data_IF_685363430435
#
_entry.id   IF_685363430435
#
_cell.length_a   1.000
_cell.length_b   1.000
_cell.length_c   1.000
_cell.angle_alpha   90.00
_cell.angle_beta   90.00
_cell.angle_gamma   90.00
#
_symmetry.space_group_name_H-M   'P 1'
#
loop_
_entity.id
_entity.type
_entity.pdbx_description
1 polymer ?
#
# COMPACT_ATOMS: atom_id res chain seq x y z
N UNK A 1 -12.77 -1.55 2.82
CA UNK A 1 -11.28 -1.93 3.16
C UNK A 1 -10.50 -1.73 1.68
N UNK A 2 -9.31 -1.03 1.60
CA UNK A 2 -8.78 -0.38 0.49
C UNK A 2 -8.19 -1.96 -0.68
N UNK A 3 -9.00 -2.13 -1.28
CA UNK A 3 -9.10 -3.01 -2.40
C UNK A 3 -8.63 -2.59 -3.63
N UNK A 4 -8.18 -1.61 -4.01
CA UNK A 4 -8.13 -0.96 -5.05
C UNK A 4 -7.23 0.96 -4.78
N UNK A 5 -6.15 1.11 -5.52
CA UNK A 5 -5.21 1.80 -5.43
C UNK A 5 -4.56 2.46 -6.83
N UNK A 6 -4.19 3.95 -6.72
CA UNK A 6 -3.21 4.02 -7.90
C UNK A 6 -2.41 4.46 -8.12
N UNK A 7 -1.54 4.16 -9.59
CA UNK A 7 -0.03 4.39 -9.77
C UNK A 7 -0.42 5.51 -10.82
N UNK A 8 -0.65 6.42 -11.02
CA UNK A 8 -0.78 7.66 -12.09
C UNK A 8 0.50 8.47 -12.73
N UNK A 9 1.19 8.32 -14.02
CA UNK A 9 2.49 8.79 -14.03
C UNK A 9 2.10 9.96 -14.87
N UNK A 10 1.39 10.86 -13.74
CA UNK A 10 1.14 12.42 -14.41
C UNK A 10 2.55 13.16 -14.54
N UNK A 11 2.83 14.11 -15.68
CA UNK A 11 4.10 14.32 -15.92
C UNK A 11 4.73 15.27 -14.69
N UNK A 12 4.18 16.32 -14.05
CA UNK A 12 4.60 16.95 -12.83
C UNK A 12 4.90 15.86 -11.73
N UNK A 13 4.33 14.80 -11.77
CA UNK A 13 5.17 13.72 -10.08
C UNK A 13 6.34 12.95 -10.25
N UNK A 14 7.48 13.90 -10.18
CA UNK A 14 9.18 14.06 -9.99
C UNK A 14 9.57 12.51 -9.26
N UNK A 15 8.72 12.34 -8.15
CA UNK A 15 8.87 11.34 -7.02
C UNK A 15 8.57 10.21 -7.55
N UNK A 16 7.34 9.60 -8.50
CA UNK A 16 6.76 8.56 -8.79
C UNK A 16 8.41 8.59 -10.11
N UNK A 17 8.36 8.85 -10.85
CA UNK A 17 9.11 8.90 -12.25
C UNK A 17 10.48 8.73 -11.25
N UNK A 18 11.16 8.94 -10.65
CA UNK A 18 12.45 8.83 -10.08
C UNK A 18 11.90 7.29 -9.17
N UNK A 19 11.12 6.70 -8.79
CA UNK A 19 10.55 5.36 -7.99
C UNK A 19 10.54 4.45 -9.40
N UNK A 20 10.05 5.02 -10.54
CA UNK A 20 10.01 4.12 -11.95
C UNK A 20 11.70 3.92 -12.37
N UNK A 21 11.97 4.94 -12.84
CA UNK A 21 13.71 4.80 -13.09
C UNK A 21 14.03 3.89 -13.04
N UNK A 22 14.40 3.91 -11.32
CA UNK A 22 15.46 2.82 -10.32
C UNK A 22 14.95 1.62 -10.07
N UNK A 23 13.67 1.61 -10.68
CA UNK A 23 13.19 0.30 -10.59
C UNK A 23 13.23 -0.20 -12.38
N UNK A 24 13.02 0.51 -13.20
CA UNK A 24 13.69 0.24 -14.56
C UNK A 24 15.33 -0.13 -14.62
N UNK A 25 15.92 0.48 -13.69
CA UNK A 25 17.30 -0.03 -13.78
C UNK A 25 17.83 -1.49 -12.99
N UNK A 26 16.90 -1.24 -12.05
CA UNK A 26 17.65 -2.53 -11.18
C UNK A 26 17.07 -3.78 -11.72
N UNK A 27 15.98 -3.63 -12.28
CA UNK A 27 15.11 -4.96 -13.26
C UNK A 27 15.26 -5.28 -14.24
N UNK A 28 16.25 -4.10 -14.70
CA UNK A 28 16.57 -4.39 -16.42
C UNK A 28 17.20 -5.61 -16.84
N UNK A 29 16.51 -6.40 -17.83
CA UNK A 29 16.44 -7.81 -18.30
C UNK A 29 16.37 -8.69 -17.18
N UNK A 30 14.95 -8.43 -16.42
CA UNK A 30 14.50 -9.36 -15.48
C UNK A 30 13.39 -9.43 -15.85
N UNK A 31 12.44 -10.68 -16.34
CA UNK A 31 11.12 -10.91 -16.49
C UNK A 31 10.21 -10.63 -15.87
N UNK A 32 10.17 -9.91 -14.20
CA UNK A 32 9.47 -9.88 -13.53
C UNK A 32 9.03 -7.89 -13.73
N UNK A 33 9.74 -7.26 -14.92
CA UNK A 33 9.41 -5.97 -15.21
C UNK A 33 8.59 -5.98 -16.18
N UNK A 34 8.07 -6.88 -16.83
CA UNK A 34 7.10 -7.15 -17.83
C UNK A 34 5.74 -7.29 -17.19
N UNK A 35 6.12 -7.55 -16.10
CA UNK A 35 4.93 -7.21 -14.81
C UNK A 35 4.36 -6.37 -14.19
N UNK A 36 5.10 -5.30 -14.28
CA UNK A 36 5.02 -4.32 -13.43
C UNK A 36 3.39 -3.88 -13.96
N UNK A 37 3.03 -3.12 -12.99
CA UNK A 37 1.70 -2.72 -13.67
C UNK A 37 1.48 -1.07 -12.78
N UNK A 38 1.27 -0.10 -13.35
CA UNK A 38 0.32 0.83 -13.21
C UNK A 38 -0.83 1.40 -13.46
N UNK A 39 -1.06 2.78 -13.23
CA UNK A 39 -2.59 3.11 -13.24
C UNK A 39 -3.53 2.44 -12.19
N UNK A 40 -4.76 2.07 -12.19
CA UNK A 40 -5.44 1.24 -11.34
C UNK A 40 -4.74 0.21 -11.21
N UNK A 41 -4.50 -0.02 -9.82
CA UNK A 41 -3.79 -1.45 -8.75
C UNK A 41 -5.04 -2.39 -8.67
N UNK A 42 -4.83 -3.57 -8.74
CA UNK A 42 -5.53 -4.49 -7.94
C UNK A 42 -4.95 -5.99 -7.69
N UNK A 43 -5.26 -6.59 -6.13
CA UNK A 43 -4.58 -7.44 -5.95
C UNK A 43 -4.19 -8.49 -6.54
N UNK A 44 -3.15 -8.92 -6.28
CA UNK A 44 -2.16 -10.00 -6.65
C UNK A 44 -1.24 -9.79 -8.26
N UNK A 45 -1.45 -7.91 -8.21
CA UNK A 45 -0.35 -7.24 -9.06
C UNK A 45 0.89 -7.27 -8.55
N UNK A 46 1.82 -7.26 -9.55
CA UNK A 46 3.44 -6.71 -8.94
C UNK A 46 3.29 -5.08 -9.24
N UNK A 47 3.87 -4.41 -8.37
CA UNK A 47 4.34 -2.70 -8.30
C UNK A 47 4.92 -2.71 -7.51
N UNK A 48 5.82 -1.32 -7.61
CA UNK A 48 6.56 -0.76 -6.72
C UNK A 48 6.54 -0.35 -5.34
N UNK A 49 7.04 -1.08 -4.65
CA UNK A 49 7.13 -0.70 -3.20
C UNK A 49 8.62 -0.09 -2.64
N UNK A 50 8.53 0.71 -1.67
CA UNK A 50 9.59 1.06 -1.16
C UNK A 50 10.13 -0.04 0.18
N UNK A 51 11.51 -0.61 0.71
CA UNK A 51 11.39 -0.96 1.35
C UNK A 51 13.08 -0.38 1.88
N UNK A 52 13.66 -0.99 3.57
CA UNK A 52 14.88 -0.47 3.93
C UNK A 52 15.72 -0.98 3.07
N UNK A 53 16.59 -0.45 2.56
CA UNK A 53 17.91 -1.43 2.21
C UNK A 53 19.28 -0.61 2.20
N UNK A 54 20.46 -0.73 2.86
CA UNK A 54 21.18 -0.13 3.29
C UNK A 54 21.14 1.11 3.92
N UNK A 55 20.23 1.56 4.43
CA UNK A 55 19.85 2.74 5.47
C UNK A 55 18.98 4.13 4.36
N UNK A 56 18.48 3.27 3.04
CA UNK A 56 17.17 3.65 2.45
C UNK A 56 16.52 3.34 1.42
N UNK A 57 15.17 4.65 1.58
CA UNK A 57 14.04 3.87 1.22
C UNK A 57 14.65 3.21 -0.79
N UNK A 58 14.74 1.98 -0.93
CA UNK A 58 14.84 1.47 -1.94
C UNK A 58 13.77 0.98 -2.52
N UNK A 59 13.14 1.15 -3.84
CA UNK A 59 12.36 0.65 -4.90
C UNK A 59 12.31 -0.74 -5.20
N UNK A 60 11.67 -1.67 -4.73
CA UNK A 60 11.61 -2.86 -5.38
C UNK A 60 10.07 -3.08 -5.85
N UNK A 61 10.40 -4.41 -6.55
CA UNK A 61 8.83 -4.93 -7.22
C UNK A 61 8.68 -5.83 -6.32
N UNK A 62 7.03 -6.18 -5.13
CA UNK A 62 6.84 -6.84 -4.86
C UNK A 62 5.02 -7.35 -5.45
N UNK A 63 4.58 -8.54 -5.36
CA UNK A 63 2.75 -8.84 -5.51
C UNK A 63 2.12 -8.17 -4.11
N UNK A 64 1.26 -7.73 -4.56
CA UNK A 64 0.20 -7.21 -3.70
C UNK A 64 -0.68 -8.25 -2.90
N UNK A 65 -0.59 -8.40 -1.60
CA UNK A 65 -0.89 -9.91 -1.35
C UNK A 65 -0.56 -10.97 -0.35
N UNK A 66 -0.76 -11.35 0.47
CA UNK A 66 0.09 -13.03 1.34
C UNK A 66 -1.18 -14.17 0.80
N UNK A 67 -0.47 -14.82 0.43
CA UNK A 67 -1.08 -16.19 0.48
C UNK A 67 -1.57 -16.42 1.15
N UNK A 68 -3.20 -17.37 1.17
CA UNK A 68 -3.72 -18.05 2.03
C UNK A 68 -2.95 -19.12 2.22
N UNK A 69 -2.25 -19.60 3.30
CA UNK A 69 -1.87 -21.38 3.43
C UNK A 69 -3.14 -22.24 3.16
N UNK A 70 -4.67 -22.22 3.89
CA UNK A 70 -5.33 -23.20 3.72
C UNK A 70 -6.48 -22.58 2.75
N UNK A 71 -6.27 -21.50 1.97
CA UNK A 71 -7.76 -21.21 1.08
C UNK A 71 -7.09 -20.57 0.09
N UNK A 72 -7.76 -20.54 -1.21
CA UNK A 72 -7.61 -19.87 -2.58
C UNK A 72 -7.68 -18.00 -2.33
N UNK A 73 -6.68 -17.14 -2.94
CA UNK A 73 -6.94 -16.06 -2.62
C UNK A 73 -5.74 -15.87 -1.97
N UNK A 74 -6.01 -14.07 -1.39
CA UNK A 74 -4.50 -13.27 -0.91
C UNK A 74 -5.65 -12.53 0.19
N UNK A 75 -4.52 -11.93 1.07
CA UNK A 75 -4.75 -11.29 2.78
C UNK A 75 -4.42 -10.05 1.86
N UNK A 76 -4.97 -9.00 1.82
CA UNK A 76 -4.41 -7.66 1.14
C UNK A 76 -4.44 -6.66 1.82
N UNK A 77 -4.55 -6.74 3.39
CA UNK A 77 -4.92 -5.61 4.10
C UNK A 77 -4.41 -6.71 5.77
N UNK A 78 -3.72 -5.77 6.25
CA UNK A 78 -3.53 -5.89 7.89
C UNK A 78 -4.34 -4.70 8.83
N UNK A 79 -5.08 -5.25 9.76
CA UNK A 79 -5.58 -4.22 10.40
C UNK A 79 -4.51 -3.96 11.28
N UNK A 80 -4.43 -2.35 11.66
CA UNK A 80 -3.66 -1.76 12.97
C UNK A 80 -3.74 -2.37 14.04
N UNK A 81 -5.10 -2.12 13.94
CA UNK A 81 -5.78 -2.72 16.23
C UNK A 81 -5.08 -4.00 16.04
N UNK A 82 -4.86 -5.12 15.06
CA UNK A 82 -4.87 -6.54 15.61
C UNK A 82 -3.42 -6.97 14.74
N UNK A 83 -2.91 -6.16 14.16
CA UNK A 83 -1.35 -6.88 13.24
C UNK A 83 -0.59 -7.21 14.13
N UNK A 84 -0.44 -7.04 15.37
CA UNK A 84 0.47 -7.33 16.33
C UNK A 84 0.82 -8.80 16.87
N UNK A 85 -0.98 -9.12 16.97
CA UNK A 85 -1.85 -9.95 17.68
C UNK A 85 -1.75 -11.40 16.60
N UNK A 86 -1.83 -11.06 14.98
CA UNK A 86 -1.30 -12.17 14.07
C UNK A 86 -0.23 -12.41 14.00
N UNK A 87 0.00 -13.78 14.09
CA UNK A 87 0.84 -14.59 13.62
C UNK A 87 1.36 -13.82 12.21
N UNK A 88 0.50 -14.05 11.35
CA UNK A 88 0.97 -13.86 9.64
C UNK A 88 1.79 -12.55 9.74
N UNK A 89 1.34 -11.54 10.58
CA UNK A 89 2.16 -10.21 10.45
C UNK A 89 2.64 -9.52 11.29
N UNK A 90 2.79 -10.10 12.37
CA UNK A 90 4.25 -9.80 13.53
C UNK A 90 5.08 -9.24 13.42
N UNK A 91 5.77 -11.01 12.67
CA UNK A 91 7.21 -10.91 12.74
C UNK A 91 7.56 -9.56 11.28
N UNK A 92 6.47 -9.09 10.48
CA UNK A 92 6.97 -8.36 9.35
C UNK A 92 6.66 -6.97 9.78
N UNK A 93 5.40 -6.75 11.05
CA UNK A 93 5.73 -5.37 11.78
C UNK A 93 6.74 -5.08 12.37
N UNK A 94 7.71 -6.04 12.57
CA UNK A 94 9.14 -6.22 13.41
C UNK A 94 10.37 -5.49 12.79
N UNK A 95 10.43 -6.42 11.15
CA UNK A 95 11.49 -6.22 10.18
C UNK A 95 11.12 -6.14 9.08
N UNK A 96 10.12 -5.96 8.45
CA UNK A 96 9.74 -6.19 6.98
C UNK A 96 8.51 -5.04 6.18
N UNK A 97 8.99 -3.43 7.17
CA UNK A 97 7.92 -2.97 7.39
C UNK A 97 8.27 -1.95 5.67
N UNK A 98 7.56 -1.63 4.38
CA UNK A 98 7.15 -1.03 3.58
C UNK A 98 6.30 0.20 3.19
N UNK A 99 6.50 1.13 2.43
CA UNK A 99 5.53 1.99 2.13
C UNK A 99 5.21 1.79 0.86
N UNK A 100 3.96 1.98 0.26
CA UNK A 100 3.55 1.76 -0.87
C UNK A 100 3.10 3.21 -1.44
N UNK A 101 4.07 3.43 -2.57
CA UNK A 101 3.83 4.83 -3.20
C UNK A 101 2.54 4.54 -3.58
N UNK A 102 1.56 5.65 -3.99
CA UNK A 102 0.12 5.98 -4.71
C UNK A 102 0.33 7.30 -4.53
N UNK A 103 -0.82 7.48 -5.96
CA UNK A 103 -1.57 9.05 -6.48
C UNK A 103 -2.69 9.17 -5.57
N UNK A 104 -3.58 7.54 -5.26
CA UNK A 104 -4.42 7.96 -4.61
C UNK A 104 -4.91 6.06 -4.39
N UNK A 105 -6.43 6.14 -3.42
CA UNK A 105 -6.66 5.30 -3.11
C UNK A 105 -8.35 5.01 -3.28
N UNK A 106 -8.55 3.93 -4.00
CA UNK A 106 -10.33 3.92 -4.48
C UNK A 106 -11.04 3.35 -3.10
N UNK A 107 -12.64 3.68 -2.96
CA UNK A 107 -13.47 3.19 -1.97
C UNK A 107 -14.75 3.57 -3.02
N UNK A 108 -15.89 2.57 -2.10
CA UNK A 108 -16.99 2.06 -2.79
C UNK A 108 -18.04 2.79 -1.59
N UNK A 109 -18.85 4.34 -1.75
CA UNK A 109 -19.93 4.24 -1.34
C UNK A 109 -20.99 3.83 -1.54
N UNK A 110 -21.75 2.76 -0.54
CA UNK A 110 -23.29 2.15 -0.54
C UNK A 110 -24.31 3.73 -0.46
N UNK A 111 -24.46 3.86 -1.30
CA UNK A 111 -26.26 4.77 -1.57
C UNK A 111 -27.17 4.02 -1.03
N UNK A 112 -28.02 4.92 -0.24
CA UNK A 112 -29.25 4.09 0.00
C UNK A 112 -30.24 4.10 -1.12
N UNK A 113 -30.54 2.92 -1.37
CA UNK A 113 -31.86 2.56 -3.03
C UNK A 113 -30.91 2.66 -4.04
N UNK A 114 -29.52 2.65 -4.40
CA UNK A 114 -29.22 2.09 -5.08
C UNK A 114 -28.17 1.09 -5.22
N UNK A 115 -28.44 -0.22 -6.50
CA UNK A 115 -27.68 -1.37 -6.52
C UNK A 115 -26.34 -1.26 -6.63
N UNK A 116 -26.01 0.14 -7.35
CA UNK A 116 -24.17 0.28 -7.35
C UNK A 116 -23.99 1.33 -6.45
N UNK A 117 -23.03 0.85 -6.21
CA UNK A 117 -21.90 1.66 -5.41
C UNK A 117 -21.40 3.27 -6.08
N UNK A 118 -21.16 4.40 -5.45
CA UNK A 118 -20.87 5.04 -5.97
C UNK A 118 -19.03 4.87 -6.00
N UNK A 119 -18.57 5.01 -6.86
CA UNK A 119 -16.37 5.35 -6.49
C UNK A 119 -16.20 6.50 -6.39
N UNK A 120 -15.00 6.50 -5.82
CA UNK A 120 -14.26 7.45 -5.19
C UNK A 120 -12.86 7.12 -5.37
N UNK A 121 -12.58 8.07 -5.79
CA UNK A 121 -10.78 8.27 -5.64
C UNK A 121 -10.41 9.36 -4.71
N UNK A 122 -9.59 8.91 -3.74
CA UNK A 122 -9.04 10.19 -2.59
C UNK A 122 -7.49 10.11 -2.72
N UNK A 123 -7.30 11.31 -2.71
CA UNK A 123 -6.38 11.71 -2.86
C UNK A 123 -5.61 12.64 -1.40
N UNK A 124 -4.19 12.68 -1.28
CA UNK A 124 -4.16 13.61 -0.36
C UNK A 124 -3.47 15.35 -1.07
N UNK A 125 -4.21 16.49 -0.30
CA UNK A 125 -4.19 17.63 -0.56
C UNK A 125 -2.41 18.45 -0.95
N UNK A 126 -1.72 17.26 0.06
CA UNK A 126 -0.36 18.16 -0.17
C UNK A 126 0.68 17.91 -1.16
N UNK A 127 0.15 16.77 -2.23
CA UNK A 127 1.42 16.88 -3.46
C UNK A 127 0.44 15.46 -3.72
N UNK A 128 1.20 15.36 -5.45
CA UNK A 128 0.93 14.40 -6.43
C UNK A 128 1.29 12.67 -5.22
N UNK A 129 1.73 12.11 -4.61
CA UNK A 129 2.13 11.68 -3.83
C UNK A 129 1.09 10.97 -2.21
N UNK A 130 1.08 9.76 -2.27
CA UNK A 130 0.22 9.21 -0.94
C UNK A 130 1.02 8.07 -0.35
N UNK A 131 1.58 8.23 0.35
CA UNK A 131 2.29 7.33 0.61
C UNK A 131 1.44 6.12 2.12
N UNK A 132 1.42 4.55 1.76
CA UNK A 132 0.54 3.96 2.73
C UNK A 132 1.40 2.97 3.68
N UNK A 133 1.34 2.77 4.79
CA UNK A 133 1.80 2.08 5.51
C UNK A 133 1.59 0.28 5.23
N UNK A 134 2.50 -0.09 4.21
CA UNK A 134 2.52 -1.47 4.54
C UNK A 134 3.79 -2.36 5.00
N UNK A 135 3.47 -3.78 4.86
CA UNK A 135 4.15 -5.05 6.06
C UNK A 135 4.20 -5.73 4.59
N UNK A 136 5.97 -7.02 4.55
CA UNK A 136 5.89 -7.76 3.81
C UNK A 136 6.48 -8.70 3.92
N UNK A 137 6.23 -9.67 2.99
CA UNK A 137 7.15 -10.90 3.70
C UNK A 137 7.58 -11.68 2.41
N UNK A 138 8.41 -13.17 2.29
CA UNK A 138 8.41 -14.11 1.39
C UNK A 138 8.13 -14.95 1.67
N UNK A 139 6.92 -15.58 0.56
CA UNK A 139 6.85 -17.02 0.79
C UNK A 139 7.50 -17.68 -0.56
N UNK A 140 7.11 -19.34 -0.18
CA UNK A 140 7.59 -19.86 -1.00
C UNK A 140 6.72 -19.79 -2.60
N UNK A 141 8.18 -19.86 -3.71
CA UNK A 141 7.56 -19.12 -5.22
C UNK A 141 7.14 -20.59 -5.89
N UNK A 142 6.40 -20.27 -6.77
CA UNK A 142 6.01 -21.92 -8.02
C UNK A 142 7.20 -22.89 -8.49
N UNK A 143 8.21 -21.92 -8.80
CA UNK A 143 9.38 -22.97 -9.13
C UNK A 143 10.86 -22.78 -7.85
N UNK A 144 10.30 -23.13 -7.10
CA UNK A 144 11.00 -23.48 -5.48
C UNK A 144 12.26 -21.84 -4.95
N UNK A 145 11.81 -20.48 -5.48
CA UNK A 145 12.74 -19.88 -4.90
C UNK A 145 11.68 -19.26 -3.95
N UNK A 146 11.69 -17.42 -3.75
CA UNK A 146 11.00 -17.23 -2.58
C UNK A 146 10.34 -16.15 -3.66
N UNK A 147 8.82 -15.66 -3.45
CA UNK A 147 8.19 -14.66 -3.68
C UNK A 147 8.24 -13.27 -2.75
N UNK A 148 8.28 -12.33 -2.76
CA UNK A 148 7.91 -11.34 -2.08
C UNK A 148 6.38 -10.87 -2.30
N UNK A 149 5.79 -10.86 -1.23
CA UNK A 149 3.95 -10.42 -1.47
C UNK A 149 4.56 -9.00 -0.51
N UNK A 150 3.45 -8.05 -0.38
CA UNK A 150 3.20 -6.69 0.88
C UNK A 150 1.30 -6.77 1.07
N UNK A 151 1.10 -6.29 2.24
CA UNK A 151 -0.10 -5.92 2.50
C UNK A 151 -0.12 -4.61 3.01
N UNK A 152 -1.57 -3.87 2.92
CA UNK A 152 -1.68 -2.49 3.26
C UNK A 152 -1.92 -2.68 4.50
N UNK A 153 -1.40 -1.98 5.58
CA UNK A 153 -1.62 -1.79 6.81
C UNK A 153 -3.15 -0.58 6.88
N UNK A 154 -4.51 -1.30 7.60
CA UNK A 154 -5.88 -0.22 7.46
C UNK A 154 -6.04 0.16 8.82
N UNK A 155 -6.29 1.63 8.72
CA UNK A 155 -7.00 2.18 10.52
C UNK A 155 -8.40 2.26 10.02
N UNK A 156 -8.91 2.62 11.17
CA UNK A 156 -10.70 3.31 11.30
C UNK A 156 -10.32 4.34 10.00
N UNK A 157 -11.73 4.86 9.77
CA UNK A 157 -11.82 5.92 8.54
C UNK A 157 -11.72 7.26 9.47
N UNK A 158 -10.98 8.52 8.74
CA UNK A 158 -11.07 9.47 9.83
C UNK A 158 -12.30 10.11 9.21
N UNK A 159 -12.18 11.72 9.38
CA UNK A 159 -13.62 12.45 8.82
C UNK A 159 -13.82 12.60 7.80
N UNK A 160 -12.95 12.53 6.60
CA UNK A 160 -12.84 12.58 5.17
C UNK A 160 -13.35 11.30 4.87
N UNK A 161 -12.75 9.88 5.07
CA UNK A 161 -13.47 8.63 4.80
C UNK A 161 -14.99 8.36 5.04
N UNK A 162 -15.10 8.49 6.51
CA UNK A 162 -16.06 7.97 7.08
C UNK A 162 -17.02 7.97 6.66
N UNK A 163 -17.34 9.19 5.86
CA UNK A 163 -18.77 9.11 5.09
C UNK A 163 -19.28 7.97 3.77
N UNK A 164 -17.99 7.23 3.53
CA UNK A 164 -18.02 6.49 1.99
C UNK A 164 -18.00 5.40 2.82
N UNK A 165 -16.65 4.87 3.73
CA UNK A 165 -16.36 3.97 4.35
C UNK A 165 -15.60 3.76 5.45
N UNK A 166 -15.46 2.51 6.21
CA UNK A 166 -15.18 2.59 7.96
C UNK A 166 -14.04 2.21 8.05
N UNK A 167 -13.13 1.65 7.11
CA UNK A 167 -11.32 1.48 6.67
C UNK A 167 -10.86 2.68 6.19
N UNK A 168 -10.01 2.94 6.20
CA UNK A 168 -9.21 3.36 5.34
C UNK A 168 -7.12 2.84 5.43
N UNK A 169 -6.55 3.34 4.42
CA UNK A 169 -4.89 3.03 4.44
C UNK A 169 -4.19 3.91 5.50
N UNK A 170 -3.48 3.27 6.12
CA UNK A 170 -3.05 4.46 7.31
C UNK A 170 -1.76 4.85 6.41
N UNK A 171 -2.14 6.63 6.26
CA UNK A 171 -1.59 7.29 5.36
C UNK A 171 -0.18 8.01 6.01
N UNK A 172 0.45 8.19 5.52
CA UNK A 172 1.87 8.80 6.42
C UNK A 172 2.27 9.65 5.31
N UNK A 173 2.79 10.52 6.18
CA UNK A 173 3.44 12.06 5.18
C UNK A 173 4.90 11.40 4.68
N UNK A 174 5.40 12.16 4.55
CA UNK A 174 7.35 12.05 3.80
C UNK A 174 8.13 11.79 4.77
N UNK A 175 8.02 12.33 6.45
CA UNK A 175 9.07 11.88 7.67
C UNK A 175 8.45 10.74 8.03
N UNK A 176 7.51 10.42 7.81
CA UNK A 176 6.38 9.55 8.92
C UNK A 176 6.50 8.45 7.90
N UNK A 177 6.90 8.71 6.54
CA UNK A 177 7.35 7.31 5.24
C UNK A 177 8.93 6.88 5.85
N UNK A 178 9.50 7.93 6.25
CA UNK A 178 11.35 7.30 5.91
C UNK A 178 10.68 6.52 8.10
N UNK A 179 10.32 7.38 9.11
CA UNK A 179 10.59 6.77 10.06
C UNK A 179 9.52 5.66 10.53
N UNK A 180 8.60 5.10 9.24
CA UNK A 180 7.39 3.54 9.10
C UNK A 180 8.92 2.89 9.23
N UNK A 181 9.53 3.02 8.15
CA UNK A 181 10.53 2.29 7.48
C UNK A 181 11.44 2.00 8.56
N UNK A 182 12.41 2.41 9.04
CA UNK A 182 13.48 2.90 10.50
C UNK A 182 13.49 2.37 11.24
N UNK A 183 11.91 2.78 11.76
CA UNK A 183 12.52 3.37 13.27
C UNK A 183 10.30 1.63 14.20
N UNK A 184 11.06 1.12 14.53
CA UNK A 184 9.97 -0.06 14.92
C UNK A 184 8.66 0.84 16.03
N UNK A 185 9.89 2.01 16.95
CA UNK A 185 8.81 2.48 18.42
C UNK A 185 7.89 3.11 17.43
N UNK A 186 8.01 4.15 16.25
CA UNK A 186 7.59 5.19 15.61
C UNK A 186 6.55 4.09 14.53
N UNK A 187 6.83 2.98 14.40
CA UNK A 187 5.67 2.09 13.67
C UNK A 187 4.84 1.54 14.55
N UNK A 188 5.47 1.02 16.11
CA UNK A 188 4.08 0.59 16.73
C UNK A 188 3.43 1.62 17.48
N UNK A 189 3.85 3.01 17.59
CA UNK A 189 2.95 3.79 18.18
C UNK A 189 1.74 4.46 16.84
N UNK A 190 2.50 4.28 15.59
CA UNK A 190 1.50 4.85 14.70
C UNK A 190 0.25 3.77 14.42
N UNK A 191 0.68 2.24 14.79
CA UNK A 191 -0.73 1.53 14.99
C UNK A 191 -1.41 1.40 15.36
N UNK A 192 -1.28 2.30 17.06
CA UNK A 192 -2.05 2.75 17.87
C UNK A 192 -3.17 4.10 17.43
N UNK A 193 -2.21 4.82 16.83
CA UNK A 193 -2.77 6.59 16.82
C UNK A 193 -4.27 6.50 15.89
N UNK A 194 -4.87 7.40 15.20
CA UNK A 194 -5.81 7.67 14.51
C UNK A 194 -5.00 8.12 13.47
N UNK A 195 -5.36 8.06 12.22
CA UNK A 195 -4.81 8.59 10.93
C UNK A 195 -5.59 10.08 10.44
N UNK A 196 -5.07 11.16 10.36
CA UNK A 196 -5.36 12.32 10.49
C UNK A 196 -5.32 13.08 9.38
N UNK A 197 -4.68 12.30 8.15
CA UNK A 197 -3.95 12.48 6.54
C UNK A 197 -5.53 13.23 6.06
N UNK A 198 -5.39 14.58 5.63
CA UNK A 198 -6.55 14.92 4.99
C UNK A 198 -6.60 14.24 3.88
N UNK A 199 -7.56 14.43 3.19
CA UNK A 199 -7.97 13.93 1.63
C UNK A 199 -8.81 14.79 0.85
N UNK A 200 -8.88 14.57 -0.46
CA UNK A 200 -9.66 15.20 -1.48
C UNK A 200 -10.47 13.83 -1.57
N UNK A 201 -11.48 14.01 -1.67
CA UNK A 201 -12.42 13.01 -2.31
C UNK A 201 -12.87 13.43 -3.75
N UNK A 202 -13.10 12.69 -5.10
CA UNK A 202 -13.17 13.05 -6.72
C UNK A 202 -14.35 11.58 -6.76
N UNK A 203 -15.39 11.60 -7.34
CA UNK A 203 -16.26 10.64 -7.54
C UNK A 203 -15.51 10.24 -8.74
N UNK A 204 -15.18 9.21 -9.09
CA UNK A 204 -14.26 7.97 -10.06
C UNK A 204 -15.65 7.27 -10.77
N UNK A 205 -15.35 7.27 -12.17
CA UNK A 205 -17.06 6.20 -12.77
C UNK A 205 -16.37 5.26 -13.14
#
# INVERSE_FOLDING_TARGET
MCGRYAIECEEENVFLKEILEEINRRYAGNPILDRMKTGEIFPTETVPILVLEKEKATPVLMNWGFPRPEARGVVINARAETVMEKHMFRSSVLSRRCVVPSTGFYEWQQVSGQKKKDKYLLRTPSGPMLYMAGLYNLFPGDQGGRTPGFVIVTTAANEWVSPIHNRMPLILNTEESEAWLRDVTFASKALLEPCHAPLLLKQAN
#
